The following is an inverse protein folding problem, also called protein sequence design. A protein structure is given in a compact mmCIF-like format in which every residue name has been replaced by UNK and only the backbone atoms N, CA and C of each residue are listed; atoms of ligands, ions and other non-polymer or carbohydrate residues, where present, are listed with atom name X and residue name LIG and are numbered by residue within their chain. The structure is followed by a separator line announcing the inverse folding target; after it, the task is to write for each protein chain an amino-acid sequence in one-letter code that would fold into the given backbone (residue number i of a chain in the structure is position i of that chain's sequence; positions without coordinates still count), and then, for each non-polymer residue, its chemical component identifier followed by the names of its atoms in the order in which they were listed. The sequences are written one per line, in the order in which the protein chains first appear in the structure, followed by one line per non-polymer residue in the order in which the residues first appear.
data_IF_324112070320
#
_entry.id   IF_324112070320
#
_cell.length_a   1.000
_cell.length_b   1.000
_cell.length_c   1.000
_cell.angle_alpha   90.00
_cell.angle_beta   90.00
_cell.angle_gamma   90.00
#
_symmetry.space_group_name_H-M   'P 1'
#
loop_
_entity.id
_entity.type
_entity.pdbx_description
1 polymer ?
#
# COMPACT_ATOMS: atom_id res chain seq x y z
N UNK A 1 -22.08 -10.75 -10.98
CA UNK A 1 -20.95 -10.40 -11.70
C UNK A 1 -19.96 -9.79 -10.53
N UNK A 2 -18.65 -10.66 -9.86
CA UNK A 2 -18.12 -10.43 -8.90
C UNK A 2 -17.46 -8.99 -9.37
N UNK A 3 -17.10 -8.30 -8.15
CA UNK A 3 -16.35 -6.87 -8.64
C UNK A 3 -15.31 -7.21 -7.46
N UNK A 4 -14.28 -6.75 -8.32
CA UNK A 4 -13.17 -6.29 -7.47
C UNK A 4 -12.95 -6.03 -6.16
N UNK A 5 -12.48 -6.01 -4.99
CA UNK A 5 -12.80 -5.78 -4.04
C UNK A 5 -11.61 -4.38 -3.39
N UNK A 6 -10.73 -4.28 -4.79
CA UNK A 6 -9.88 -3.50 -4.61
C UNK A 6 -9.77 -2.06 -5.31
N UNK A 7 -10.36 -2.09 -6.78
CA UNK A 7 -10.81 -1.07 -7.42
C UNK A 7 -12.58 -0.88 -8.14
N UNK A 8 -12.99 -2.07 -8.21
CA UNK A 8 -14.77 -1.98 -8.46
C UNK A 8 -14.82 -2.08 -9.44
N UNK A 9 -13.92 -2.49 -10.53
CA UNK A 9 -14.09 -3.11 -11.63
C UNK A 9 -14.56 -4.51 -11.56
N UNK A 10 -15.79 -5.07 -12.88
CA UNK A 10 -16.18 -6.53 -13.21
C UNK A 10 -14.77 -7.20 -13.14
N UNK A 11 -15.33 -8.23 -12.43
CA UNK A 11 -14.35 -9.09 -12.61
C UNK A 11 -14.89 -10.71 -13.23
N UNK A 12 -14.46 -11.73 -13.89
CA UNK A 12 -14.55 -12.76 -14.33
C UNK A 12 -15.14 -13.91 -12.98
N UNK A 13 -15.46 -15.12 -12.98
CA UNK A 13 -15.73 -15.26 -11.67
C UNK A 13 -14.86 -16.33 -11.73
N UNK A 14 -13.84 -16.83 -12.62
CA UNK A 14 -13.00 -17.67 -12.59
C UNK A 14 -11.24 -17.07 -12.39
N UNK A 15 -11.26 -15.66 -12.57
CA UNK A 15 -10.25 -14.48 -12.51
C UNK A 15 -9.31 -14.79 -11.63
N UNK A 16 -7.93 -15.27 -11.65
CA UNK A 16 -7.07 -15.51 -10.49
C UNK A 16 -6.61 -14.13 -10.17
N UNK A 17 -6.66 -12.81 -10.93
CA UNK A 17 -6.09 -11.70 -10.62
C UNK A 17 -7.07 -10.56 -11.76
N UNK A 18 -7.31 -9.53 -11.18
CA UNK A 18 -7.99 -8.54 -11.72
C UNK A 18 -7.37 -7.81 -12.94
N UNK A 19 -7.62 -7.99 -14.38
CA UNK A 19 -7.03 -7.57 -15.22
C UNK A 19 -7.09 -6.07 -15.63
N UNK A 20 -7.73 -5.32 -14.82
CA UNK A 20 -7.86 -3.69 -14.58
C UNK A 20 -7.16 -3.19 -13.32
N UNK A 21 -6.73 -3.80 -12.21
CA UNK A 21 -6.01 -3.35 -11.54
C UNK A 21 -4.67 -4.15 -11.12
N UNK A 22 -5.03 -5.27 -11.00
CA UNK A 22 -3.37 -6.49 -10.97
C UNK A 22 -3.74 -6.89 -9.98
N UNK A 23 -5.05 -7.06 -8.87
CA UNK A 23 -5.36 -7.82 -8.06
C UNK A 23 -5.73 -9.02 -7.81
N UNK A 24 -5.18 -9.68 -6.94
CA UNK A 24 -5.17 -11.02 -6.64
C UNK A 24 -6.84 -11.45 -5.70
N UNK A 25 -7.48 -12.27 -6.85
CA UNK A 25 -8.68 -11.99 -6.10
C UNK A 25 -9.11 -13.63 -5.67
N UNK A 26 -8.19 -14.20 -5.13
CA UNK A 26 -7.87 -15.70 -4.15
C UNK A 26 -6.90 -15.25 -3.27
N UNK A 27 -7.94 -15.46 -1.80
CA UNK A 27 -7.04 -15.43 -0.97
C UNK A 27 -6.01 -16.67 -0.08
N UNK A 28 -4.94 -16.60 -0.51
CA UNK A 28 -4.30 -18.25 -0.07
C UNK A 28 -5.32 -18.70 1.08
N UNK A 29 -6.01 -20.03 1.15
CA UNK A 29 -6.46 -20.89 2.04
C UNK A 29 -5.08 -21.75 2.32
N UNK A 30 -4.66 -20.88 3.86
CA UNK A 30 -3.84 -21.67 4.95
C UNK A 30 -4.89 -22.43 5.31
N UNK A 31 -5.08 -24.51 5.11
CA UNK A 31 -5.65 -25.24 5.69
C UNK A 31 -5.47 -25.02 7.20
N UNK A 32 -6.29 -25.06 8.10
CA UNK A 32 -5.92 -25.65 9.51
C UNK A 32 -6.33 -27.27 9.60
N UNK A 33 -5.84 -27.94 10.04
CA UNK A 33 -5.91 -29.70 9.81
C UNK A 33 -6.92 -30.08 11.36
N UNK A 34 -7.72 -30.78 11.06
CA UNK A 34 -9.13 -31.26 11.50
C UNK A 34 -8.73 -31.42 13.16
N UNK A 35 -9.81 -31.40 14.56
CA UNK A 35 -10.09 -31.99 15.49
C UNK A 35 -11.21 -31.65 15.85
N UNK A 36 -11.84 -32.60 17.02
CA UNK A 36 -12.98 -32.58 16.47
C UNK A 36 -14.12 -31.92 17.59
N UNK A 37 -15.46 -32.27 17.27
CA UNK A 37 -16.99 -31.66 18.03
C UNK A 37 -17.13 -31.98 19.15
N UNK A 38 -17.71 -31.31 19.91
CA UNK A 38 -18.29 -31.85 21.04
C UNK A 38 -19.53 -30.49 20.90
N UNK A 39 -20.98 -31.22 20.89
CA UNK A 39 -21.90 -30.88 21.65
C UNK A 39 -22.94 -29.94 22.16
N UNK A 40 -23.87 -29.72 21.21
CA UNK A 40 -25.47 -29.31 21.30
C UNK A 40 -25.66 -28.57 22.54
N UNK A 41 -26.33 -27.66 23.21
CA UNK A 41 -27.68 -27.37 23.30
C UNK A 41 -28.45 -26.45 22.84
N UNK A 42 -29.65 -26.54 22.28
CA UNK A 42 -30.98 -25.98 21.93
C UNK A 42 -31.57 -25.45 23.65
N UNK A 43 -31.87 -23.97 23.07
CA UNK A 43 -33.48 -23.74 23.67
C UNK A 43 -34.35 -22.52 23.69
N UNK A 44 -35.02 -22.97 23.45
CA UNK A 44 -36.52 -22.01 22.85
C UNK A 44 -37.19 -21.16 23.52
N UNK A 45 -37.77 -20.49 22.98
CA UNK A 45 -39.35 -19.91 22.98
C UNK A 45 -39.20 -18.72 22.40
N UNK A 46 -40.55 -18.19 21.89
CA UNK A 46 -40.79 -16.55 20.78
C UNK A 46 -42.14 -16.07 21.85
N UNK A 47 -42.92 -15.36 21.40
CA UNK A 47 -42.92 -14.41 20.23
C UNK A 47 -43.31 -12.63 20.83
N UNK A 48 -43.86 -11.88 20.11
CA UNK A 48 -43.80 -10.60 19.81
C UNK A 48 -45.01 -9.61 20.56
N UNK A 49 -44.42 -8.48 21.07
CA UNK A 49 -45.17 -7.22 20.90
C UNK A 49 -44.70 -6.05 20.28
N UNK A 50 -45.85 -5.90 19.41
CA UNK A 50 -46.00 -4.31 19.07
C UNK A 50 -45.53 -2.69 19.20
N UNK A 51 -45.08 -1.83 18.37
CA UNK A 51 -45.38 -0.35 18.48
C UNK A 51 -45.72 0.30 19.18
N UNK A 52 -45.39 1.64 19.53
CA UNK A 52 -45.56 2.78 20.21
C UNK A 52 -44.57 3.87 20.16
N UNK A 53 -44.59 5.32 19.02
CA UNK A 53 -44.04 6.16 18.98
C UNK A 53 -44.04 6.61 20.25
N UNK A 54 -43.30 7.32 20.37
CA UNK A 54 -42.41 9.09 21.39
C UNK A 54 -41.29 9.34 20.22
N UNK A 55 -41.61 10.73 19.49
CA UNK A 55 -40.82 11.31 18.93
C UNK A 55 -40.19 12.08 19.94
N UNK A 56 -38.64 12.20 20.65
CA UNK A 56 -38.08 12.89 21.49
C UNK A 56 -37.43 13.75 20.23
N UNK A 57 -37.35 15.24 20.16
CA UNK A 57 -36.58 16.13 19.69
C UNK A 57 -35.41 16.35 20.56
N UNK A 58 -34.27 15.75 20.45
CA UNK A 58 -32.97 16.30 20.65
C UNK A 58 -32.57 17.25 20.07
N UNK A 59 -32.58 18.31 20.62
CA UNK A 59 -32.00 19.97 20.04
C UNK A 59 -30.53 19.28 19.66
N UNK A 60 -30.13 19.07 18.75
CA UNK A 60 -28.17 18.87 18.12
C UNK A 60 -27.77 20.29 18.75
N UNK A 61 -27.20 19.82 19.13
CA UNK A 61 -26.12 21.44 19.42
C UNK A 61 -25.04 21.05 18.66
N UNK A 62 -24.76 21.64 17.45
CA UNK A 62 -23.66 21.49 16.81
C UNK A 62 -22.43 21.55 17.23
N UNK A 63 -21.43 20.63 16.90
CA UNK A 63 -19.82 21.14 17.45
C UNK A 63 -19.41 22.16 17.00
N UNK A 64 -18.92 23.06 18.01
CA UNK A 64 -17.55 24.18 16.98
C UNK A 64 -16.50 23.38 15.90
N UNK A 65 -16.39 24.20 14.81
CA UNK A 65 -15.53 24.38 14.27
C UNK A 65 -14.29 23.32 14.80
N UNK A 66 -13.59 22.59 14.31
CA UNK A 66 -11.91 22.49 14.57
C UNK A 66 -11.30 23.53 14.46
N UNK A 67 -10.20 23.70 15.16
CA UNK A 67 -9.44 24.99 15.27
C UNK A 67 -8.72 24.68 14.02
N UNK A 68 -8.24 25.69 13.30
CA UNK A 68 -7.41 25.89 12.12
C UNK A 68 -6.17 24.89 12.35
N UNK A 69 -5.40 24.39 11.14
CA UNK A 69 -4.65 23.70 11.68
C UNK A 69 -3.16 24.15 12.00
N UNK A 70 -2.49 24.86 13.11
CA UNK A 70 -1.59 25.51 13.35
C UNK A 70 -0.62 25.01 12.27
N UNK A 71 -0.53 26.09 11.06
CA UNK A 71 0.46 25.92 9.86
C UNK A 71 2.05 25.94 11.17
N UNK A 72 2.71 25.02 11.49
CA UNK A 72 4.09 24.68 12.35
C UNK A 72 4.51 24.98 10.53
N UNK A 73 5.28 25.90 10.48
CA UNK A 73 6.30 26.05 9.26
C UNK A 73 7.64 25.21 10.19
N UNK A 74 7.84 23.92 10.74
CA UNK A 74 8.77 23.50 10.82
C UNK A 74 10.01 23.48 9.95
N UNK A 75 11.12 24.00 10.39
CA UNK A 75 11.98 23.81 9.25
C UNK A 75 12.47 22.55 9.30
N UNK A 76 11.76 21.53 8.79
CA UNK A 76 12.32 19.95 8.02
C UNK A 76 13.56 20.25 7.61
N UNK A 77 14.48 19.84 8.37
CA UNK A 77 15.98 19.05 7.67
C UNK A 77 15.62 18.18 6.76
N UNK A 78 15.87 18.60 5.39
CA UNK A 78 15.34 17.69 4.21
C UNK A 78 16.43 16.65 4.47
N UNK A 79 16.24 15.64 4.21
CA UNK A 79 17.06 14.64 3.91
C UNK A 79 17.40 14.57 2.67
N UNK A 80 18.84 14.95 1.72
CA UNK A 80 19.11 14.42 0.81
C UNK A 80 19.41 13.03 0.89
N UNK A 81 18.80 12.15 -0.48
CA UNK A 81 19.19 10.46 -0.65
C UNK A 81 19.25 10.34 -2.21
N UNK A 82 19.53 8.91 -2.43
CA UNK A 82 19.89 8.37 -3.53
C UNK A 82 19.53 6.85 -3.57
N UNK A 83 19.10 6.64 -4.81
CA UNK A 83 18.83 5.14 -4.88
C UNK A 83 20.25 4.64 -6.29
N UNK A 84 20.65 3.56 -5.52
CA UNK A 84 21.66 2.83 -6.36
C UNK A 84 21.69 1.95 -6.89
N UNK A 85 21.29 1.67 -8.73
CA UNK A 85 20.73 0.40 -8.59
C UNK A 85 22.15 -0.81 -9.00
N UNK A 86 21.78 -1.91 -8.04
CA UNK A 86 22.86 -2.93 -7.41
C UNK A 86 23.32 -3.13 -8.94
N UNK A 87 22.43 -3.97 -10.20
CA UNK A 87 22.98 -4.24 -11.31
C UNK A 87 23.84 -3.42 -12.36
N UNK A 88 23.37 -2.34 -12.26
CA UNK A 88 24.19 -1.16 -13.39
C UNK A 88 25.22 0.02 -12.40
N UNK A 89 25.06 -0.26 -11.24
CA UNK A 89 25.66 1.10 -10.40
C UNK A 89 24.82 2.10 -10.95
N UNK A 90 24.38 2.40 -11.39
CA UNK A 90 23.46 4.02 -11.87
C UNK A 90 22.91 4.38 -10.43
N UNK A 91 23.52 5.67 -10.18
CA UNK A 91 22.56 6.44 -9.32
C UNK A 91 20.95 7.16 -9.74
N UNK A 92 20.42 7.28 -9.09
CA UNK A 92 19.05 7.76 -8.89
C UNK A 92 18.96 9.17 -8.14
N UNK A 93 18.75 10.34 -8.28
CA UNK A 93 18.26 10.89 -6.88
C UNK A 93 17.05 11.12 -6.61
N UNK A 94 16.85 10.84 -5.14
CA UNK A 94 15.29 11.08 -4.84
C UNK A 94 15.09 12.82 -4.73
N UNK A 95 13.76 12.99 -5.27
CA UNK A 95 13.79 14.34 -5.46
C UNK A 95 13.26 14.90 -3.95
N UNK A 96 13.68 16.13 -3.92
CA UNK A 96 13.26 16.83 -3.16
C UNK A 96 11.94 17.64 -2.89
N UNK A 97 11.54 18.22 -2.03
CA UNK A 97 9.98 18.97 -2.05
C UNK A 97 8.68 18.48 -2.11
N UNK A 98 8.92 16.95 -2.38
CA UNK A 98 7.43 16.64 -2.89
C UNK A 98 7.12 15.42 -1.71
N UNK A 99 5.74 15.33 -0.85
CA UNK A 99 5.76 14.21 0.16
C UNK A 99 5.75 12.91 -0.76
N UNK A 100 5.31 12.82 -1.45
CA UNK A 100 5.21 11.70 -2.28
C UNK A 100 6.34 11.45 -3.45
N UNK A 101 7.15 9.95 -3.48
CA UNK A 101 8.01 10.25 -4.92
C UNK A 101 7.59 8.61 -5.64
N UNK A 102 6.60 8.71 -6.23
CA UNK A 102 6.25 8.00 -7.68
C UNK A 102 7.70 6.49 -7.98
N UNK A 103 7.61 5.45 -7.91
CA UNK A 103 8.49 4.45 -8.72
C UNK A 103 7.88 3.77 -9.29
N UNK A 104 8.13 3.36 -10.55
CA UNK A 104 7.85 2.55 -11.71
C UNK A 104 7.82 3.22 -13.22
N UNK A 105 7.14 2.19 -14.12
CA UNK A 105 7.35 1.99 -15.70
C UNK A 105 6.13 3.71 -15.98
N UNK A 106 6.87 4.06 -16.83
CA UNK A 106 5.83 5.54 -17.74
C UNK A 106 4.57 4.66 -18.01
N UNK A 107 3.59 6.05 -17.50
CA UNK A 107 2.29 5.12 -17.95
C UNK A 107 1.78 7.09 -18.31
N UNK A 108 0.33 6.53 -18.96
CA UNK A 108 -0.27 7.61 -19.86
C UNK A 108 -0.91 8.74 -18.57
N UNK A 109 -1.03 8.26 -17.64
CA UNK A 109 -1.96 8.85 -16.53
C UNK A 109 -1.15 9.82 -15.11
N UNK A 110 -0.27 9.20 -14.98
CA UNK A 110 0.95 10.09 -13.77
C UNK A 110 1.96 9.45 -14.32
N UNK A 111 3.47 10.08 -14.64
CA UNK A 111 4.49 9.69 -15.08
C UNK A 111 4.86 9.31 -13.47
N UNK A 112 5.79 8.38 -13.49
CA UNK A 112 6.84 7.83 -12.26
C UNK A 112 7.64 9.22 -12.13
N UNK A 113 8.02 9.69 -10.70
CA UNK A 113 9.60 10.67 -10.33
C UNK A 113 9.81 9.68 -10.61
N UNK A 114 10.63 8.18 -10.18
CA UNK A 114 11.36 7.54 -10.55
C UNK A 114 11.31 6.59 -12.03
N UNK A 115 11.61 6.55 -12.91
CA UNK A 115 11.11 5.81 -14.44
C UNK A 115 12.20 4.95 -13.65
N UNK A 116 12.44 3.32 -14.00
CA UNK A 116 12.56 2.29 -13.80
C UNK A 116 12.68 1.46 -15.43
N UNK A 117 12.60 2.00 -16.09
CA UNK A 117 12.05 1.44 -17.58
C UNK A 117 13.00 0.89 -18.80
N UNK A 118 14.48 1.97 -18.06
CA UNK A 118 15.45 1.82 -18.70
C UNK A 118 16.68 0.57 -17.87
N UNK A 119 16.10 0.10 -17.07
CA UNK A 119 16.82 -0.62 -16.51
C UNK A 119 16.65 -2.60 -16.44
N UNK A 120 17.75 -3.26 -16.44
CA UNK A 120 17.70 -4.36 -17.09
C UNK A 120 16.53 -4.84 -16.22
N UNK A 121 15.61 -5.90 -16.79
CA UNK A 121 14.87 -6.63 -16.41
C UNK A 121 13.31 -6.02 -15.75
N UNK A 122 13.04 -4.56 -16.15
CA UNK A 122 12.00 -3.91 -15.32
C UNK A 122 10.90 -4.00 -16.21
N UNK A 123 10.64 -5.18 -16.93
CA UNK A 123 9.45 -6.13 -17.25
C UNK A 123 8.33 -6.03 -15.81
N UNK A 124 9.21 -6.58 -14.94
CA UNK A 124 8.35 -6.97 -13.44
C UNK A 124 8.36 -6.39 -12.96
N UNK A 125 8.60 -4.83 -13.06
CA UNK A 125 8.38 -3.96 -12.66
C UNK A 125 6.82 -3.25 -12.93
N UNK A 126 6.11 -2.74 -12.18
CA UNK A 126 4.65 -2.30 -12.57
C UNK A 126 5.04 -0.63 -12.89
N UNK A 127 3.50 -0.13 -13.80
CA UNK A 127 3.56 0.73 -13.58
C UNK A 127 3.75 2.00 -12.27
N UNK A 128 2.91 1.63 -11.98
CA UNK A 128 2.92 2.48 -10.48
C UNK A 128 3.34 0.99 -9.63
N UNK A 129 4.50 1.22 -9.07
CA UNK A 129 4.85 0.18 -7.99
C UNK A 129 5.09 -0.08 -6.94
N UNK A 130 5.44 1.49 -6.27
CA UNK A 130 6.04 1.28 -5.11
C UNK A 130 5.84 2.85 -5.10
N UNK A 131 5.99 3.31 -3.47
CA UNK A 131 5.70 5.00 -3.33
C UNK A 131 6.47 5.00 -2.31
N UNK A 132 7.65 6.11 -2.62
CA UNK A 132 8.71 6.95 -1.80
C UNK A 132 7.83 7.83 -1.00
N UNK A 133 7.72 8.25 0.34
CA UNK A 133 6.78 8.79 1.15
C UNK A 133 8.26 9.56 2.27
N UNK A 134 7.79 11.21 2.05
CA UNK A 134 8.69 11.81 2.58
C UNK A 134 7.96 12.69 3.54
N UNK A 135 8.41 11.91 5.33
CA UNK A 135 7.74 12.68 6.35
C UNK A 135 8.69 13.06 7.67
N UNK A 136 8.94 13.97 7.32
CA UNK A 136 9.73 15.14 7.99
C UNK A 136 11.48 14.93 7.79
N UNK A 137 12.19 14.26 8.81
CA UNK A 137 13.12 13.60 8.54
C UNK A 137 13.18 11.92 8.13
N UNK A 138 12.30 11.23 7.68
CA UNK A 138 12.44 10.17 7.43
C UNK A 138 11.78 9.95 6.32
N UNK A 139 12.19 8.48 5.43
CA UNK A 139 11.76 8.26 3.84
C UNK A 139 11.15 6.82 4.24
N UNK A 140 9.57 6.51 3.81
CA UNK A 140 9.32 5.49 4.26
C UNK A 140 9.22 4.91 2.85
N UNK A 141 9.20 3.38 2.28
CA UNK A 141 8.88 2.64 1.04
C UNK A 141 7.73 2.51 1.43
N UNK A 142 6.16 1.98 0.62
CA UNK A 142 4.72 1.58 0.63
C UNK A 142 5.42 0.88 -0.57
N UNK A 143 4.67 -0.20 -1.10
CA UNK A 143 4.15 -1.44 -1.75
C UNK A 143 2.98 -0.73 -2.04
N UNK A 144 2.51 -0.23 -3.44
CA UNK A 144 1.16 0.54 -3.55
C UNK A 144 0.43 -0.63 -4.41
N UNK A 145 0.47 -2.12 -4.34
CA UNK A 145 -0.40 -3.18 -4.83
C UNK A 145 0.54 -3.82 -6.37
N UNK A 146 1.56 -3.52 -5.92
CA UNK A 146 2.76 -4.50 -7.46
C UNK A 146 2.27 -5.58 -7.51
N UNK A 147 2.41 -6.01 -9.03
CA UNK A 147 1.84 -7.25 -9.17
C UNK A 147 3.23 -8.36 -9.09
N UNK A 148 4.51 -7.89 -8.42
CA UNK A 148 5.55 -8.84 -8.37
C UNK A 148 6.09 -8.53 -6.84
N UNK A 149 5.47 -7.61 -5.79
CA UNK A 149 5.71 -7.41 -4.68
C UNK A 149 6.86 -6.24 -4.24
N UNK A 150 7.50 -5.63 -3.27
CA UNK A 150 8.04 -5.06 -3.19
C UNK A 150 8.96 -6.21 -1.74
N UNK A 151 10.33 -6.26 -1.73
CA UNK A 151 11.08 -6.58 -0.63
C UNK A 151 12.23 -5.74 -0.14
N UNK A 152 12.36 -5.51 1.05
CA UNK A 152 13.42 -4.89 1.55
C UNK A 152 14.34 -5.66 2.62
N UNK A 153 16.22 -5.85 2.32
CA UNK A 153 16.49 -6.56 2.63
C UNK A 153 15.99 -8.31 2.63
N UNK A 154 15.89 -8.62 1.18
CA UNK A 154 15.10 -9.93 1.19
C UNK A 154 13.76 -10.60 1.75
N UNK A 155 13.20 -9.85 2.83
CA UNK A 155 11.93 -9.69 2.98
C UNK A 155 10.78 -9.18 2.57
N UNK A 156 9.70 -9.76 2.15
CA UNK A 156 8.62 -9.13 1.07
C UNK A 156 7.82 -7.47 2.07
N UNK A 157 7.42 -6.97 1.28
CA UNK A 157 6.70 -5.94 2.00
C UNK A 157 5.07 -5.75 1.75
N UNK A 158 3.96 -6.39 2.54
CA UNK A 158 3.11 -6.45 2.18
C UNK A 158 2.57 -4.98 1.41
N UNK A 159 1.54 -5.05 0.34
CA UNK A 159 0.98 -3.79 0.37
C UNK A 159 0.36 -3.00 1.33
N UNK A 160 0.94 -1.32 1.19
CA UNK A 160 0.17 -1.00 1.82
C UNK A 160 1.23 -0.58 3.14
N UNK A 161 1.72 -1.56 3.39
CA UNK A 161 2.26 -1.88 5.32
C UNK A 161 3.90 -0.25 4.46
N UNK A 162 4.18 0.21 5.10
CA UNK A 162 5.05 1.38 4.90
C UNK A 162 6.30 0.72 5.54
N UNK A 163 7.34 0.95 5.47
CA UNK A 163 8.97 0.51 6.05
C UNK A 163 9.61 1.75 6.23
N UNK A 164 10.07 2.15 7.46
CA UNK A 164 11.62 3.21 7.49
C UNK A 164 12.33 2.94 6.74
N UNK A 165 13.04 3.65 5.70
CA UNK A 165 14.28 3.51 5.18
C UNK A 165 15.27 4.01 5.80
N UNK A 166 16.82 3.28 6.16
CA UNK A 166 17.68 3.13 7.01
C UNK A 166 18.60 2.86 5.77
N UNK A 167 19.96 4.06 5.51
CA UNK A 167 21.03 4.20 4.48
C UNK A 167 21.64 2.46 4.44
N UNK A 168 21.88 2.02 3.52
CA UNK A 168 22.36 0.59 3.13
C UNK A 168 21.09 0.13 3.36
N UNK A 169 19.65 0.30 2.77
CA UNK A 169 18.33 -0.50 2.85
C UNK A 169 18.21 -1.30 1.31
N UNK A 170 18.34 -2.30 1.09
CA UNK A 170 17.94 -3.17 -0.27
C UNK A 170 16.80 -3.05 -0.77
N UNK A 171 16.35 -2.23 -1.79
CA UNK A 171 14.87 -2.43 -1.79
C UNK A 171 14.79 -3.18 -3.69
N UNK A 172 14.53 -4.38 -3.26
CA UNK A 172 13.96 -5.38 -4.74
C UNK A 172 12.56 -4.87 -5.14
N UNK A 173 12.56 -4.35 -6.48
CA UNK A 173 10.94 -3.90 -7.08
C UNK A 173 11.01 -5.95 -7.88
N UNK A 174 9.86 -6.71 -7.39
CA UNK A 174 9.45 -7.82 -7.39
C UNK A 174 10.74 -8.72 -7.11
N UNK A 175 10.38 -10.07 -7.72
CA UNK A 175 10.64 -10.83 -6.30
C UNK A 175 12.43 -11.73 -7.21
N UNK A 176 13.07 -12.21 -6.59
CA UNK A 176 14.49 -12.91 -7.28
C UNK A 176 15.33 -11.85 -7.78
N UNK A 177 15.51 -10.25 -7.16
CA UNK A 177 16.21 -9.45 -7.17
C UNK A 177 17.28 -9.31 -8.21
N UNK A 178 16.51 -8.88 -9.45
CA UNK A 178 16.35 -8.81 -10.79
C UNK A 178 16.57 -7.26 -11.15
N UNK A 179 15.75 -6.30 -10.21
CA UNK A 179 15.79 -4.55 -10.33
C UNK A 179 16.06 -4.43 -8.33
N UNK A 180 17.21 -4.25 -8.44
CA UNK A 180 17.58 -3.84 -6.72
C UNK A 180 18.12 -2.63 -6.86
N UNK A 181 17.72 -1.73 -5.63
CA UNK A 181 18.46 -0.59 -5.48
C UNK A 181 18.93 -0.66 -3.97
N UNK A 182 20.26 0.32 -3.58
CA UNK A 182 20.00 0.52 -2.04
C UNK A 182 20.07 1.90 -2.11
N UNK A 183 19.44 2.18 -0.79
CA UNK A 183 19.01 3.41 -1.05
C UNK A 183 20.30 3.60 0.07
N UNK A 184 20.33 5.32 -0.14
CA UNK A 184 21.63 5.87 0.63
C UNK A 184 21.44 7.26 1.15
N UNK A 185 21.36 7.57 2.15
CA UNK A 185 21.28 9.11 2.45
C UNK A 185 22.65 9.93 2.67
N UNK A 186 22.45 10.96 1.95
CA UNK A 186 23.56 11.94 1.93
C UNK A 186 23.50 12.48 2.90
N UNK A 187 24.84 12.45 3.39
CA UNK A 187 24.48 13.71 4.76
C UNK A 187 25.08 14.81 4.71
#
# INVERSE_FOLDING_TARGET
MNSCPNCGAPTQRDANFCGQCGFNLHPIAVSPAPLPEMLTTKVSAAPPLESGAAQSRLKTLSPPPPPPPHVFAAITATIEAKLIHVQTRTELKIPTGRPVIHIGKPNDRIPPDIDVAGFPNSEIVSRIHADLRIEGDAHYIEDVGSANGTYINNTPLHPGNRHRLQSGDRIALGKGDLVTFIYERIS
#
